data_IF_911738819276
#
_entry.id   IF_911738819276
#
_cell.length_a   1.000
_cell.length_b   1.000
_cell.length_c   1.000
_cell.angle_alpha   90.00
_cell.angle_beta   90.00
_cell.angle_gamma   90.00
#
_symmetry.space_group_name_H-M   'P 1'
#
loop_
_entity.id
_entity.type
_entity.pdbx_description
1 polymer ?
#
# COMPACT_ATOMS: atom_id res chain seq x y z
N UNK A 1 -66.01 -23.96 -21.14
CA UNK A 1 -64.95 -23.22 -21.37
C UNK A 1 -64.35 -22.20 -21.05
N UNK A 2 -63.35 -22.51 -20.52
CA UNK A 2 -62.47 -21.65 -19.62
C UNK A 2 -61.25 -21.95 -19.15
N UNK A 3 -60.15 -21.28 -19.99
CA UNK A 3 -58.84 -22.10 -20.47
C UNK A 3 -58.08 -21.48 -19.23
N UNK A 4 -57.58 -22.54 -18.09
CA UNK A 4 -56.89 -22.23 -17.39
C UNK A 4 -55.30 -22.05 -17.85
N UNK A 5 -54.43 -20.51 -18.26
CA UNK A 5 -53.29 -20.71 -18.32
C UNK A 5 -52.44 -20.55 -17.13
N UNK A 6 -51.82 -22.04 -17.19
CA UNK A 6 -50.88 -22.16 -16.11
C UNK A 6 -49.73 -21.69 -16.28
N UNK A 7 -49.30 -20.11 -15.87
CA UNK A 7 -48.06 -19.73 -15.91
C UNK A 7 -46.95 -20.50 -15.26
N UNK A 8 -46.05 -21.27 -16.06
CA UNK A 8 -44.86 -21.93 -16.14
C UNK A 8 -43.84 -20.90 -15.21
N UNK A 9 -43.81 -21.12 -14.23
CA UNK A 9 -42.57 -20.61 -13.61
C UNK A 9 -41.03 -20.65 -14.11
N UNK A 10 -40.81 -20.11 -15.04
CA UNK A 10 -38.95 -19.69 -14.83
C UNK A 10 -38.30 -19.87 -13.98
N UNK A 11 -38.14 -20.99 -13.18
CA UNK A 11 -37.13 -21.21 -12.09
C UNK A 11 -35.77 -20.09 -12.76
N UNK A 12 -35.75 -19.55 -12.15
CA UNK A 12 -34.23 -18.90 -11.93
C UNK A 12 -33.38 -19.75 -11.27
N UNK A 13 -32.88 -20.53 -12.08
CA UNK A 13 -31.92 -21.48 -11.52
C UNK A 13 -30.36 -20.54 -10.98
N UNK A 14 -30.24 -20.23 -9.87
CA UNK A 14 -29.11 -19.35 -9.60
C UNK A 14 -27.98 -20.44 -10.02
N UNK A 15 -27.04 -20.00 -10.75
CA UNK A 15 -25.92 -20.76 -11.54
C UNK A 15 -25.45 -21.51 -9.65
N UNK A 16 -25.37 -22.84 -9.76
CA UNK A 16 -25.03 -23.75 -8.39
C UNK A 16 -23.47 -23.25 -8.89
N UNK A 17 -22.62 -22.65 -7.29
CA UNK A 17 -21.16 -22.28 -7.40
C UNK A 17 -20.50 -23.67 -7.73
N UNK A 18 -19.99 -23.77 -9.02
CA UNK A 18 -18.67 -25.01 -10.03
C UNK A 18 -18.34 -25.57 -7.97
N UNK A 19 -18.01 -26.76 -8.05
CA UNK A 19 -17.43 -27.27 -7.10
C UNK A 19 -16.00 -26.94 -7.41
N UNK A 20 -15.22 -26.37 -6.19
CA UNK A 20 -13.74 -26.67 -6.05
C UNK A 20 -12.66 -26.88 -7.02
N UNK A 21 -12.62 -26.13 -8.14
CA UNK A 21 -11.62 -26.49 -8.49
C UNK A 21 -10.06 -25.88 -8.58
N UNK A 22 -9.45 -27.06 -8.34
CA UNK A 22 -8.38 -26.84 -7.40
C UNK A 22 -7.01 -25.98 -8.86
N UNK A 23 -6.70 -24.81 -8.29
CA UNK A 23 -5.71 -23.70 -9.09
C UNK A 23 -4.87 -24.51 -10.03
N UNK A 24 -4.61 -24.19 -10.94
CA UNK A 24 -3.21 -24.72 -11.90
C UNK A 24 -2.33 -24.04 -11.73
N UNK A 25 -1.10 -24.72 -11.60
CA UNK A 25 0.59 -24.30 -10.95
C UNK A 25 0.41 -22.88 -11.76
N UNK A 26 0.15 -22.36 -12.66
CA UNK A 26 0.14 -21.62 -13.77
C UNK A 26 -0.77 -19.67 -12.68
N UNK A 27 -1.75 -20.78 -12.59
CA UNK A 27 -3.03 -19.96 -11.16
C UNK A 27 -2.26 -19.48 -9.70
N UNK A 28 -1.55 -20.68 -9.23
CA UNK A 28 -0.76 -20.47 -8.03
C UNK A 28 0.31 -19.41 -8.27
N UNK A 29 1.07 -19.74 -9.49
CA UNK A 29 2.09 -18.68 -9.60
C UNK A 29 1.85 -16.96 -9.30
N UNK A 30 0.46 -16.66 -10.52
CA UNK A 30 0.24 -15.57 -10.22
C UNK A 30 -0.52 -14.79 -9.52
N UNK A 31 -1.05 -15.80 -8.64
CA UNK A 31 -1.57 -15.37 -7.18
C UNK A 31 -0.59 -15.27 -6.32
N UNK A 32 0.51 -15.89 -6.27
CA UNK A 32 1.78 -15.42 -5.53
C UNK A 32 3.17 -14.59 -5.91
N UNK A 33 2.88 -14.26 -7.32
CA UNK A 33 3.66 -13.20 -7.83
C UNK A 33 2.21 -11.83 -7.20
N UNK A 34 1.11 -11.66 -7.30
CA UNK A 34 0.32 -10.66 -6.87
C UNK A 34 0.43 -10.57 -5.52
N UNK A 35 0.25 -11.73 -4.70
CA UNK A 35 0.77 -11.63 -2.98
C UNK A 35 1.77 -10.89 -2.99
N UNK A 36 2.53 -11.20 -3.39
CA UNK A 36 4.12 -10.67 -3.48
C UNK A 36 3.90 -9.14 -3.57
N UNK A 37 3.30 -8.59 -4.82
CA UNK A 37 3.19 -7.31 -5.30
C UNK A 37 2.81 -6.27 -4.41
N UNK A 38 1.41 -7.10 -3.22
CA UNK A 38 1.06 -6.04 -2.69
C UNK A 38 1.25 -5.99 -1.15
N UNK A 39 2.20 -7.38 -0.95
CA UNK A 39 3.27 -7.44 0.17
C UNK A 39 4.31 -6.05 0.21
N UNK A 40 5.19 -6.21 -0.94
CA UNK A 40 5.97 -5.26 -1.47
C UNK A 40 5.55 -4.25 -1.60
N UNK A 41 4.37 -3.88 -2.09
CA UNK A 41 3.86 -2.13 -2.36
C UNK A 41 3.45 -1.31 -0.54
N UNK A 42 2.96 -2.51 -0.05
CA UNK A 42 2.79 -2.25 1.41
C UNK A 42 3.63 -1.63 2.35
N UNK A 43 5.01 -3.12 2.42
CA UNK A 43 6.14 -2.77 2.65
C UNK A 43 7.51 -1.35 2.18
N UNK A 44 6.92 -1.14 1.11
CA UNK A 44 8.28 -0.23 0.77
C UNK A 44 8.07 1.10 0.76
N UNK A 45 8.73 1.89 0.96
CA UNK A 45 8.35 3.42 1.48
C UNK A 45 7.38 4.13 0.12
N UNK A 46 6.41 5.14 0.12
CA UNK A 46 5.76 5.69 -0.91
C UNK A 46 6.52 6.96 -1.91
N UNK A 47 7.62 7.67 -1.08
CA UNK A 47 8.77 8.55 -1.53
C UNK A 47 9.37 7.87 -2.47
N UNK A 48 9.73 6.49 -2.75
CA UNK A 48 10.78 5.70 -3.71
C UNK A 48 9.95 5.13 -4.90
N UNK A 49 9.26 5.95 -4.93
CA UNK A 49 7.97 5.74 -6.54
C UNK A 49 8.91 7.42 -7.53
N UNK A 50 9.26 8.70 -6.75
CA UNK A 50 10.01 9.09 -7.54
C UNK A 50 11.23 9.19 -7.43
N UNK A 51 11.99 8.52 -6.88
CA UNK A 51 13.60 8.21 -7.27
C UNK A 51 13.47 6.69 -8.51
N UNK A 52 12.72 6.38 -8.83
CA UNK A 52 12.21 5.02 -9.41
C UNK A 52 12.24 4.02 -9.01
N UNK A 53 13.09 3.54 -7.23
CA UNK A 53 13.38 2.63 -6.67
C UNK A 53 12.09 1.35 -6.56
N UNK A 54 10.78 1.49 -7.12
CA UNK A 54 9.56 1.05 -6.74
C UNK A 54 9.16 0.56 -8.03
N UNK A 55 9.93 0.68 -8.91
CA UNK A 55 9.54 0.21 -10.00
C UNK A 55 9.38 -1.58 -10.81
N UNK A 56 10.51 -1.98 -10.25
CA UNK A 56 10.64 -2.97 -9.84
C UNK A 56 9.00 -4.04 -9.37
N UNK A 57 8.63 -3.06 -8.64
CA UNK A 57 6.95 -4.03 -8.37
C UNK A 57 6.09 -4.08 -9.26
N UNK A 58 5.96 -2.93 -10.13
CA UNK A 58 5.51 -2.80 -11.23
C UNK A 58 5.42 -3.49 -12.05
N UNK A 59 6.78 -4.03 -12.27
CA UNK A 59 7.00 -5.54 -13.39
C UNK A 59 6.72 -6.62 -12.82
N UNK A 60 6.79 -6.95 -11.48
CA UNK A 60 6.08 -7.75 -10.50
C UNK A 60 4.86 -8.13 -11.32
N UNK A 61 4.13 -6.92 -11.25
CA UNK A 61 2.72 -6.49 -11.39
C UNK A 61 2.07 -7.22 -12.88
N UNK A 62 3.20 -6.91 -13.96
CA UNK A 62 3.21 -7.29 -15.17
C UNK A 62 3.46 -8.33 -15.67
N UNK A 63 3.91 -9.20 -14.86
CA UNK A 63 4.75 -10.51 -14.80
C UNK A 63 3.48 -11.38 -14.24
N UNK A 64 3.23 -11.05 -13.29
CA UNK A 64 1.70 -11.57 -13.09
C UNK A 64 0.82 -11.69 -13.89
N UNK A 65 0.29 -10.70 -14.63
CA UNK A 65 -0.80 -10.74 -16.07
C UNK A 65 -0.11 -11.22 -16.86
N UNK A 66 0.75 -11.37 -17.15
CA UNK A 66 1.73 -12.66 -18.42
C UNK A 66 1.58 -13.82 -18.24
N UNK A 67 2.03 -13.97 -16.84
CA UNK A 67 1.43 -15.47 -16.25
C UNK A 67 0.07 -16.05 -16.53
N UNK A 68 -0.79 -14.52 -16.17
CA UNK A 68 -2.47 -15.37 -15.88
C UNK A 68 -2.61 -15.20 -17.15
N UNK A 69 -2.73 -14.38 -18.23
CA UNK A 69 -2.78 -14.51 -19.70
C UNK A 69 -2.54 -15.64 -20.02
N UNK A 70 -1.33 -16.10 -20.00
CA UNK A 70 -1.18 -17.20 -20.34
C UNK A 70 -1.54 -18.79 -19.75
N UNK A 71 -1.91 -18.66 -18.92
CA UNK A 71 -2.95 -19.55 -18.28
C UNK A 71 -4.72 -19.37 -18.61
N UNK A 72 -5.07 -18.33 -19.12
CA UNK A 72 -6.01 -18.07 -20.06
C UNK A 72 -6.30 -18.70 -21.30
N UNK A 73 -5.09 -18.11 -22.20
CA UNK A 73 -5.26 -18.47 -23.35
C UNK A 73 -5.04 -20.45 -23.26
N UNK A 74 -4.44 -20.89 -22.30
CA UNK A 74 -5.06 -22.38 -22.22
C UNK A 74 -6.06 -22.44 -21.59
N UNK A 75 -7.10 -22.22 -21.85
CA UNK A 75 -8.55 -22.47 -21.66
C UNK A 75 -9.17 -22.70 -20.24
N UNK A 76 -7.98 -22.26 -19.43
CA UNK A 76 -8.04 -22.49 -17.89
C UNK A 76 -9.19 -21.23 -17.23
N UNK A 77 -9.33 -20.50 -17.92
CA UNK A 77 -9.78 -19.19 -17.26
C UNK A 77 -11.51 -18.69 -17.70
N UNK A 78 -12.21 -18.46 -16.45
CA UNK A 78 -13.08 -17.87 -16.66
C UNK A 78 -13.56 -16.89 -17.89
N UNK A 79 -14.27 -16.53 -18.41
CA UNK A 79 -15.05 -15.71 -19.66
C UNK A 79 -14.42 -14.10 -19.16
N UNK A 80 -14.47 -13.26 -19.78
CA UNK A 80 -13.80 -11.69 -19.75
C UNK A 80 -15.66 -11.36 -19.41
N UNK A 81 -15.25 -10.73 -18.16
CA UNK A 81 -16.88 -9.96 -17.37
C UNK A 81 -16.18 -8.97 -17.21
N UNK A 82 -16.83 -8.14 -18.06
CA UNK A 82 -16.13 -6.39 -17.87
C UNK A 82 -17.34 -5.72 -17.16
N UNK A 83 -17.13 -4.93 -15.86
CA UNK A 83 -18.53 -4.61 -15.28
C UNK A 83 -18.20 -2.94 -14.80
N UNK A 84 -18.75 -2.13 -14.07
CA UNK A 84 -18.65 -0.70 -14.09
C UNK A 84 -17.84 -0.15 -13.84
N UNK A 85 -17.18 -1.04 -12.61
CA UNK A 85 -15.96 -0.83 -11.62
C UNK A 85 -14.75 -0.68 -12.22
N UNK A 86 -14.51 -2.24 -13.18
CA UNK A 86 -13.15 -2.00 -14.23
C UNK A 86 -13.00 -1.13 -15.18
N UNK A 87 -14.48 -0.44 -15.30
CA UNK A 87 -14.37 0.75 -16.04
C UNK A 87 -13.89 1.64 -15.70
N UNK A 88 -14.36 1.99 -14.21
CA UNK A 88 -13.72 3.30 -13.42
C UNK A 88 -12.55 3.22 -12.98
N UNK A 89 -12.13 2.02 -12.70
CA UNK A 89 -10.69 1.93 -12.54
C UNK A 89 -9.86 2.18 -13.68
N UNK A 90 -10.25 1.44 -14.64
CA UNK A 90 -9.42 1.80 -16.35
C UNK A 90 -8.90 3.19 -16.75
N UNK A 91 -9.97 4.02 -16.32
CA UNK A 91 -10.45 5.03 -17.24
C UNK A 91 -9.36 6.44 -16.04
N UNK A 92 -9.54 5.56 -14.50
CA UNK A 92 -8.39 6.47 -13.50
C UNK A 92 -7.30 6.27 -13.87
N UNK A 93 -6.33 4.85 -14.26
CA UNK A 93 -5.63 4.34 -14.58
C UNK A 93 -4.91 5.06 -16.08
N UNK A 94 -5.83 5.01 -16.77
CA UNK A 94 -5.90 5.84 -18.42
C UNK A 94 -5.31 7.09 -18.38
N UNK A 95 -6.23 8.05 -17.37
CA UNK A 95 -5.75 9.25 -17.05
C UNK A 95 -4.50 9.48 -16.55
N UNK A 96 -4.27 9.26 -15.61
CA UNK A 96 -2.50 8.98 -15.30
C UNK A 96 -1.54 8.78 -15.98
N UNK A 97 -1.86 7.64 -16.63
CA UNK A 97 -1.36 7.21 -18.07
C UNK A 97 -0.93 8.34 -19.07
N UNK A 98 -2.13 8.70 -19.62
CA UNK A 98 -1.92 10.13 -20.75
C UNK A 98 -1.47 11.35 -20.34
N UNK A 99 -1.45 11.38 -18.87
CA UNK A 99 -0.95 12.85 -18.27
C UNK A 99 0.24 12.51 -18.65
N UNK A 100 1.21 11.46 -17.64
CA UNK A 100 2.43 10.95 -18.02
C UNK A 100 2.80 11.07 -19.26
N UNK A 101 2.24 10.41 -20.57
CA UNK A 101 2.53 10.72 -21.58
C UNK A 101 2.90 12.08 -22.28
N UNK A 102 2.12 13.00 -21.77
CA UNK A 102 1.93 14.56 -22.10
C UNK A 102 3.18 15.10 -21.55
N UNK A 103 3.46 14.78 -20.47
CA UNK A 103 5.02 15.19 -19.45
C UNK A 103 6.10 14.79 -20.77
N UNK A 104 5.98 13.05 -21.11
CA UNK A 104 7.00 12.85 -22.36
C UNK A 104 7.17 13.37 -23.30
N UNK A 105 5.94 14.05 -23.70
CA UNK A 105 6.44 14.48 -25.51
C UNK A 105 6.46 15.74 -25.01
N UNK A 106 6.39 16.78 -23.89
CA UNK A 106 6.44 18.37 -24.00
C UNK A 106 7.33 18.35 -23.34
N UNK A 107 7.25 19.27 -21.74
CA UNK A 107 8.67 19.56 -21.29
C UNK A 107 8.42 19.63 -19.39
N UNK A 108 9.09 19.09 -18.74
CA UNK A 108 8.89 18.22 -17.51
C UNK A 108 10.09 17.31 -17.35
N UNK A 109 10.01 16.61 -15.94
CA UNK A 109 10.77 15.41 -15.68
C UNK A 109 10.12 14.16 -16.38
N UNK A 110 10.95 14.31 -17.33
CA UNK A 110 10.91 12.73 -18.25
C UNK A 110 11.24 11.43 -17.45
N UNK A 111 12.07 11.44 -16.64
CA UNK A 111 12.47 10.17 -15.58
C UNK A 111 11.30 10.11 -14.76
N UNK A 112 10.76 10.81 -14.34
CA UNK A 112 9.59 10.69 -12.73
C UNK A 112 8.36 10.87 -13.85
N UNK A 113 8.22 11.10 -15.19
CA UNK A 113 7.09 10.81 -15.92
C UNK A 113 7.03 9.66 -16.35
N UNK A 114 7.73 9.02 -17.55
CA UNK A 114 8.07 7.43 -17.39
C UNK A 114 8.02 6.97 -16.45
N UNK A 115 8.55 6.75 -14.78
CA UNK A 115 8.61 6.12 -14.15
C UNK A 115 6.96 5.96 -13.46
N UNK A 116 6.61 7.45 -13.42
CA UNK A 116 4.83 7.24 -12.96
C UNK A 116 3.69 6.55 -13.91
N UNK A 117 4.14 6.42 -15.68
CA UNK A 117 3.47 5.51 -16.22
C UNK A 117 3.82 4.12 -16.00
N UNK A 118 4.97 3.69 -16.15
CA UNK A 118 4.81 2.41 -15.29
C UNK A 118 4.11 2.03 -14.12
N UNK A 119 4.15 2.58 -12.93
CA UNK A 119 3.87 2.63 -12.08
C UNK A 119 1.91 2.15 -11.83
N UNK A 120 1.63 3.44 -12.62
CA UNK A 120 -0.01 3.07 -13.18
C UNK A 120 -0.75 2.35 -13.99
N UNK A 121 0.49 1.61 -14.69
CA UNK A 121 -0.06 0.40 -15.83
C UNK A 121 0.01 -1.07 -14.33
N UNK A 122 0.98 -1.02 -13.82
CA UNK A 122 1.03 -1.65 -12.90
C UNK A 122 0.36 -2.64 -12.08
N UNK A 123 -0.29 -0.73 -11.74
CA UNK A 123 -1.66 -0.70 -10.17
C UNK A 123 -2.99 -1.49 -11.34
N UNK A 124 -2.40 -0.92 -12.42
CA UNK A 124 -4.09 -1.44 -13.35
C UNK A 124 -3.82 -3.04 -13.55
N UNK A 125 -2.32 -3.59 -13.88
CA UNK A 125 -2.22 -4.75 -14.03
C UNK A 125 -2.82 -5.69 -12.48
N UNK A 126 -1.94 -5.07 -11.76
CA UNK A 126 -2.39 -5.96 -10.38
C UNK A 126 -4.02 -6.28 -9.96
N UNK A 127 -4.75 -4.78 -10.27
CA UNK A 127 -6.41 -5.05 -9.87
C UNK A 127 -7.05 -5.51 -10.76
N UNK A 128 -6.40 -5.67 -12.38
CA UNK A 128 -7.21 -6.74 -12.97
C UNK A 128 -7.21 -8.22 -12.62
N UNK A 129 -5.57 -8.14 -12.62
CA UNK A 129 -5.53 -10.31 -12.07
C UNK A 129 -6.22 -10.22 -11.04
N UNK A 130 -6.37 -8.99 -9.84
CA UNK A 130 -6.75 -9.56 -8.57
C UNK A 130 -8.21 -9.78 -9.27
N UNK A 131 -8.96 -9.16 -9.50
CA UNK A 131 -10.58 -9.14 -9.60
C UNK A 131 -10.71 -10.16 -10.24
N UNK A 132 -9.61 -10.85 -10.60
CA UNK A 132 -9.99 -12.26 -11.71
C UNK A 132 -9.50 -13.88 -10.61
N UNK A 133 -8.54 -13.09 -9.79
CA UNK A 133 -8.28 -14.90 -8.84
C UNK A 133 -8.85 -14.72 -7.77
N UNK A 134 -9.47 -13.66 -7.39
CA UNK A 134 -10.77 -13.62 -6.42
C UNK A 134 -11.98 -14.22 -6.34
N UNK A 135 -11.89 -14.48 -7.49
CA UNK A 135 -13.45 -15.07 -7.86
C UNK A 135 -12.90 -16.96 -7.02
N UNK A 136 -12.03 -17.52 -7.12
CA UNK A 136 -11.56 -18.52 -6.86
C UNK A 136 -10.79 -18.44 -4.79
N UNK A 137 -12.27 -19.33 -4.48
CA UNK A 137 -12.00 -19.51 -3.09
C UNK A 137 -11.10 -19.21 -2.05
N UNK A 138 -9.89 -20.28 -2.69
CA UNK A 138 -8.67 -20.78 -2.24
C UNK A 138 -7.88 -19.19 -2.34
N UNK A 139 -7.97 -18.98 -3.77
CA UNK A 139 -7.04 -17.53 -3.79
C UNK A 139 -7.73 -16.06 -2.59
N UNK A 140 -9.06 -15.92 -2.78
CA UNK A 140 -9.27 -15.40 -2.25
C UNK A 140 -8.88 -15.36 -0.22
N UNK A 141 -9.37 -16.66 0.31
CA UNK A 141 -8.91 -16.60 1.53
C UNK A 141 -7.25 -15.98 1.91
N UNK A 142 -6.75 -16.83 0.84
CA UNK A 142 -4.92 -16.63 1.22
C UNK A 142 -4.50 -15.26 1.36
N UNK A 143 -5.13 -14.66 0.38
CA UNK A 143 -4.84 -13.14 -0.06
C UNK A 143 -5.55 -11.99 1.00
N UNK A 144 -6.76 -12.62 1.60
CA UNK A 144 -7.10 -11.76 2.46
C UNK A 144 -6.31 -11.31 3.80
N UNK A 145 -5.78 -12.98 4.15
CA UNK A 145 -5.11 -13.09 5.11
C UNK A 145 -3.71 -12.17 4.95
N UNK A 146 -3.38 -12.49 3.76
CA UNK A 146 -1.71 -11.94 3.67
C UNK A 146 -1.66 -10.32 4.13
N UNK A 147 -3.50 -9.71 3.25
CA UNK A 147 -3.53 -8.23 3.50
C UNK A 147 -3.41 -8.48 5.21
N UNK A 148 -4.47 -8.91 6.08
CA UNK A 148 -4.46 -8.46 6.87
C UNK A 148 -3.24 -8.91 8.10
N UNK A 149 -2.68 -9.49 7.45
CA UNK A 149 -0.96 -10.03 8.43
C UNK A 149 -0.29 -8.68 8.33
N UNK A 150 -0.32 -8.38 6.59
CA UNK A 150 0.48 -7.25 6.30
C UNK A 150 0.08 -6.00 7.51
N UNK A 151 -1.54 -5.89 6.87
CA UNK A 151 -2.15 -4.48 8.11
C UNK A 151 -1.74 -4.25 9.21
N UNK A 152 -1.81 -5.36 10.04
CA UNK A 152 -1.42 -5.87 11.63
C UNK A 152 -0.01 -5.77 11.95
N UNK A 153 1.01 -5.80 11.07
CA UNK A 153 2.72 -5.81 11.06
C UNK A 153 2.47 -4.26 10.61
N UNK A 154 1.89 -3.42 10.17
CA UNK A 154 1.78 -1.83 9.73
C UNK A 154 1.28 -1.20 10.61
N UNK A 155 0.08 -1.90 11.39
CA UNK A 155 -0.37 -1.23 12.75
C UNK A 155 -0.01 -0.78 13.78
N UNK A 156 0.88 -2.11 14.44
CA UNK A 156 2.05 -2.55 15.46
C UNK A 156 3.23 -1.22 15.29
N UNK A 157 4.14 -1.82 13.63
CA UNK A 157 4.94 -0.21 13.49
C UNK A 157 4.47 0.74 13.62
N UNK A 158 3.01 1.02 13.13
CA UNK A 158 2.83 2.98 13.38
C UNK A 158 2.32 2.84 15.14
N UNK A 159 1.86 2.21 15.47
CA UNK A 159 2.28 2.40 17.21
C UNK A 159 3.08 2.50 17.58
N UNK A 160 4.51 1.62 17.13
CA UNK A 160 5.65 1.43 17.54
C UNK A 160 6.32 3.22 17.32
N UNK A 161 6.10 3.31 15.83
CA UNK A 161 6.80 5.18 15.28
C UNK A 161 6.35 5.87 16.48
N UNK A 162 4.97 6.00 16.66
CA UNK A 162 4.44 7.05 17.51
C UNK A 162 5.48 7.37 18.82
N UNK A 163 4.68 6.38 19.37
CA UNK A 163 5.60 6.37 20.81
C UNK A 163 7.09 6.17 20.94
N UNK A 164 7.70 5.56 20.12
CA UNK A 164 9.07 5.68 20.44
C UNK A 164 9.98 5.70 19.20
N UNK A 165 9.29 5.69 18.09
CA UNK A 165 10.31 5.50 16.64
C UNK A 165 11.36 6.93 16.69
N UNK A 166 10.93 7.93 16.69
CA UNK A 166 11.81 9.25 16.43
C UNK A 166 12.60 10.35 17.29
N UNK A 167 12.41 9.36 18.52
CA UNK A 167 12.97 10.20 20.00
C UNK A 167 14.49 10.94 20.03
N UNK A 168 15.35 9.32 19.53
CA UNK A 168 16.81 9.72 19.48
C UNK A 168 17.43 10.51 18.14
N UNK A 169 16.81 9.78 17.00
CA UNK A 169 16.81 10.52 15.61
C UNK A 169 16.34 12.37 15.58
N UNK A 170 15.21 12.75 16.43
CA UNK A 170 15.03 14.18 16.37
C UNK A 170 16.54 14.64 17.09
N UNK A 171 16.95 14.49 18.20
CA UNK A 171 17.49 14.70 18.98
C UNK A 171 18.83 15.54 18.36
N UNK A 172 19.30 14.04 17.78
CA UNK A 172 21.09 14.26 16.87
C UNK A 172 20.55 15.55 15.91
N UNK A 173 19.58 14.86 14.96
CA UNK A 173 18.96 15.44 13.77
C UNK A 173 19.36 17.17 14.36
N UNK A 174 18.58 17.76 15.53
CA UNK A 174 18.39 19.43 15.86
C UNK A 174 19.89 20.12 16.15
N UNK A 175 20.77 18.64 16.88
CA UNK A 175 22.03 19.05 17.19
C UNK A 175 22.82 19.24 16.04
N UNK A 176 23.11 18.62 14.86
CA UNK A 176 23.32 18.75 13.83
C UNK A 176 22.98 19.97 12.88
N UNK A 177 21.77 20.07 12.78
CA UNK A 177 21.40 21.43 11.93
C UNK A 177 21.65 22.32 12.45
N UNK A 178 21.56 22.71 14.31
CA UNK A 178 21.99 23.59 15.04
C UNK A 178 23.39 24.06 14.55
N UNK A 179 24.40 22.67 14.55
CA UNK A 179 25.88 22.81 14.02
C UNK A 179 25.85 23.50 12.59
N UNK A 180 25.28 23.19 11.54
CA UNK A 180 24.88 23.48 10.32
C UNK A 180 24.98 25.07 9.92
N UNK A 181 23.83 25.63 10.56
CA UNK A 181 23.35 26.90 10.73
C UNK A 181 24.04 27.61 11.54
N UNK A 182 24.92 27.30 12.17
CA UNK A 182 25.89 28.14 12.64
C UNK A 182 26.96 28.52 11.94
N UNK A 183 27.53 27.27 11.42
CA UNK A 183 28.80 27.12 11.03
C UNK A 183 28.62 28.24 9.30
N UNK A 184 27.06 27.76 9.08
CA UNK A 184 27.04 28.86 7.76
C UNK A 184 26.59 29.91 7.43
N UNK A 185 26.16 30.72 9.19
CA UNK A 185 26.49 31.66 9.44
C UNK A 185 27.76 32.49 9.43
N UNK A 186 28.75 31.91 9.97
CA UNK A 186 29.82 32.22 10.34
C UNK A 186 30.56 32.49 8.79
N UNK A 187 30.14 31.75 8.09
CA UNK A 187 30.66 32.05 6.57
C UNK A 187 32.23 31.41 6.81
N UNK A 188 32.53 30.87 5.23
CA UNK A 188 33.74 30.91 4.62
C UNK A 188 34.83 31.71 5.02
N UNK A 189 36.04 31.88 6.00
CA UNK A 189 36.75 32.57 6.18
C UNK A 189 37.89 33.05 5.06
N UNK A 190 38.31 33.83 4.98
CA UNK A 190 39.56 34.88 3.76
C UNK A 190 40.47 33.85 4.16
N UNK A 191 41.11 34.10 5.69
CA UNK A 191 42.40 32.90 5.99
C UNK A 191 42.27 31.84 5.41
N UNK A 192 43.57 31.40 4.86
CA UNK A 192 43.82 30.39 4.51
C UNK A 192 44.12 29.06 5.46
N UNK A 193 44.56 29.22 6.03
CA UNK A 193 44.11 27.77 7.26
C UNK A 193 42.99 27.89 8.38
N UNK A 194 42.62 29.03 8.47
CA UNK A 194 40.55 29.25 8.89
C UNK A 194 39.54 28.20 7.75
N UNK A 195 40.12 28.31 6.44
CA UNK A 195 39.75 28.11 5.26
C UNK A 195 39.69 26.32 5.60
N UNK A 196 41.06 26.12 5.47
CA UNK A 196 40.69 24.85 5.77
C UNK A 196 40.46 23.47 6.85
N UNK A 197 40.24 24.29 7.82
CA UNK A 197 39.53 24.31 9.42
C UNK A 197 38.43 24.13 8.96
N UNK A 198 37.57 25.22 8.25
CA UNK A 198 36.17 25.06 8.06
C UNK A 198 35.88 24.35 7.01
N UNK A 199 36.50 24.11 6.02
CA UNK A 199 36.22 22.83 4.74
C UNK A 199 36.39 21.77 5.07
N UNK A 200 36.66 21.33 6.81
CA UNK A 200 37.55 19.83 6.87
C UNK A 200 35.84 19.50 8.25
N UNK A 201 35.66 20.96 8.89
CA UNK A 201 33.94 20.91 9.87
C UNK A 201 32.57 20.56 8.44
N UNK A 202 32.92 21.15 7.72
CA UNK A 202 31.60 21.19 6.54
C UNK A 202 31.62 19.54 6.18
N UNK A 203 32.95 19.16 5.86
CA UNK A 203 33.11 17.29 5.14
C UNK A 203 32.73 16.87 6.77
N UNK A 204 32.62 16.96 7.75
CA UNK A 204 32.86 16.08 8.58
C UNK A 204 31.47 15.94 9.19
N UNK A 205 30.42 17.10 9.36
CA UNK A 205 29.22 17.41 9.38
C UNK A 205 28.27 16.50 8.02
N UNK A 206 28.59 16.44 7.35
CA UNK A 206 28.16 16.11 5.61
C UNK A 206 28.20 14.59 5.88
N UNK A 207 29.26 14.08 6.38
CA UNK A 207 29.34 13.04 6.52
C UNK A 207 28.66 12.25 7.73
N UNK A 208 28.12 12.84 9.01
CA UNK A 208 27.46 12.86 9.67
C UNK A 208 25.92 12.95 9.52
N UNK A 209 25.55 13.84 8.28
CA UNK A 209 24.27 13.81 7.87
C UNK A 209 23.97 12.69 7.10
N UNK A 210 25.18 11.78 6.65
CA UNK A 210 25.28 11.25 5.73
C UNK A 210 25.26 9.46 6.58
N UNK A 211 25.73 9.22 7.51
CA UNK A 211 25.72 8.55 8.42
C UNK A 211 24.14 8.32 8.78
N UNK A 212 23.52 9.71 8.94
CA UNK A 212 21.87 9.17 9.35
C UNK A 212 21.12 9.04 8.08
N UNK A 213 21.63 8.47 7.14
CA UNK A 213 20.70 8.94 6.46
C UNK A 213 19.74 9.52 5.74
N UNK A 214 20.13 10.87 6.16
CA UNK A 214 19.46 12.40 5.40
C UNK A 214 19.55 12.78 4.81
N UNK A 215 18.93 13.18 3.56
CA UNK A 215 19.00 13.14 2.19
C UNK A 215 19.47 14.38 2.31
N UNK A 216 20.59 14.14 1.03
CA UNK A 216 21.29 15.39 0.45
C UNK A 216 21.02 16.92 -0.30
N UNK A 217 19.59 16.62 -0.54
CA UNK A 217 18.84 17.11 -1.37
C UNK A 217 17.82 17.65 -0.86
N UNK A 218 17.53 19.10 -0.98
CA UNK A 218 16.77 20.18 0.05
C UNK A 218 15.22 19.36 -0.19
N UNK A 219 14.99 19.46 -0.81
CA UNK A 219 13.41 18.93 -1.14
C UNK A 219 13.26 17.36 -0.05
N UNK A 220 13.84 16.45 -0.84
CA UNK A 220 13.98 14.89 -0.08
C UNK A 220 14.28 15.03 1.69
N UNK A 221 15.40 16.42 1.83
CA UNK A 221 15.11 16.16 3.41
C UNK A 221 14.17 17.23 4.33
N UNK A 222 13.39 18.37 3.40
CA UNK A 222 11.85 18.39 4.21
C UNK A 222 11.21 17.50 4.13
N UNK A 223 10.87 16.40 3.22
CA UNK A 223 9.69 15.75 3.48
C UNK A 223 10.30 14.53 4.80
N UNK A 224 11.34 14.24 4.88
CA UNK A 224 11.98 13.38 5.36
C UNK A 224 12.01 14.41 7.16
N UNK A 225 12.45 15.22 6.90
CA UNK A 225 12.29 16.87 8.32
C UNK A 225 10.64 16.37 8.44
N UNK A 226 9.89 16.42 7.74
CA UNK A 226 8.62 16.40 7.96
C UNK A 226 8.41 15.04 8.79
N UNK A 227 8.39 13.87 8.24
CA UNK A 227 8.14 12.15 9.08
C UNK A 227 9.11 12.31 9.99
N UNK A 228 10.23 13.09 10.52
CA UNK A 228 11.25 13.32 11.35
C UNK A 228 10.29 13.64 13.09
N UNK A 229 9.39 14.72 12.04
CA UNK A 229 8.39 15.72 13.13
C UNK A 229 7.41 15.50 13.04
N UNK A 230 6.92 14.52 12.57
CA UNK A 230 5.22 14.28 12.35
C UNK A 230 4.79 13.53 13.82
N UNK A 231 3.92 14.44 14.68
CA UNK A 231 3.23 13.49 15.96
C UNK A 231 2.20 12.41 15.65
N UNK A 232 1.90 12.43 13.98
CA UNK A 232 0.76 11.26 13.51
C UNK A 232 2.19 9.73 13.24
N UNK A 233 1.69 8.73 13.65
CA UNK A 233 2.14 7.16 12.66
C UNK A 233 1.74 7.57 10.88
N UNK A 234 3.00 7.30 10.48
CA UNK A 234 3.31 7.01 9.20
C UNK A 234 3.10 5.78 8.50
N UNK A 235 3.38 5.16 9.69
CA UNK A 235 4.28 3.89 8.95
C UNK A 235 5.43 4.37 7.82
N UNK A 236 5.32 3.03 6.84
CA UNK A 236 5.92 3.16 5.48
C UNK A 236 5.49 4.28 4.85
N UNK A 237 4.04 5.10 5.00
CA UNK A 237 3.55 5.90 4.22
C UNK A 237 4.00 7.31 3.84
N UNK A 238 4.09 8.21 2.83
CA UNK A 238 4.09 9.60 3.32
C UNK A 238 3.12 10.20 3.53
N UNK A 239 1.77 9.49 3.96
CA UNK A 239 0.70 10.30 4.23
C UNK A 239 0.13 9.52 5.58
N UNK A 240 -0.49 9.99 6.20
CA UNK A 240 -1.22 9.19 7.38
C UNK A 240 -2.69 8.36 7.07
N UNK A 241 -3.61 9.28 5.85
CA UNK A 241 -4.67 8.96 5.35
C UNK A 241 -4.34 7.55 4.86
N UNK A 242 -2.96 7.53 3.88
CA UNK A 242 -3.06 5.95 3.39
C UNK A 242 -2.28 4.81 4.67
N UNK A 243 -1.81 5.20 5.40
CA UNK A 243 -2.01 4.34 6.45
C UNK A 243 -3.28 3.50 7.52
N UNK A 244 -4.01 5.64 7.37
CA UNK A 244 -5.33 5.18 7.87
C UNK A 244 -6.30 4.08 7.20
N UNK A 245 -6.05 4.11 5.83
CA UNK A 245 -7.11 3.56 5.04
C UNK A 245 -6.94 2.18 4.75
N UNK A 246 -5.37 1.59 5.24
CA UNK A 246 -4.61 0.01 5.79
C UNK A 246 -5.21 -0.25 6.53
N UNK A 247 -5.46 0.54 7.80
CA UNK A 247 -5.11 0.30 9.02
C UNK A 247 -7.20 -0.46 9.02
N UNK A 248 -8.17 0.73 8.26
CA UNK A 248 -9.57 0.14 8.41
C UNK A 248 -9.90 -1.32 7.60
N UNK A 249 -8.84 -1.27 6.22
CA UNK A 249 -9.39 -2.83 5.91
C UNK A 249 -8.64 -3.76 6.85
N UNK A 250 -8.05 -3.85 7.82
CA UNK A 250 -7.15 -4.66 7.85
C UNK A 250 -8.27 -4.72 9.39
N UNK A 251 -8.65 -3.97 9.76
CA UNK A 251 -9.36 -4.12 11.26
C UNK A 251 -10.93 -5.00 10.34
N UNK A 252 -11.52 -4.59 9.51
CA UNK A 252 -12.25 -5.17 8.92
C UNK A 252 -12.29 -6.61 8.36
N UNK A 253 -11.03 -6.95 7.86
CA UNK A 253 -10.98 -8.26 8.13
C UNK A 253 -10.46 -9.39 8.73
N UNK A 254 -9.90 -8.56 9.92
CA UNK A 254 -9.85 -9.24 11.04
C UNK A 254 -10.85 -9.56 11.96
N UNK A 255 -11.88 -8.30 12.41
CA UNK A 255 -12.90 -8.51 12.67
C UNK A 255 -14.08 -9.80 12.03
N UNK A 256 -14.25 -9.54 10.44
CA UNK A 256 -15.02 -10.11 9.84
C UNK A 256 -14.43 -11.17 9.94
N UNK A 257 -13.66 -12.14 9.99
CA UNK A 257 -13.01 -13.26 10.09
C UNK A 257 -12.91 -13.60 11.62
N UNK A 258 -12.77 -12.87 12.61
CA UNK A 258 -12.88 -13.49 14.04
C UNK A 258 -14.17 -13.88 14.69
N UNK A 259 -15.20 -12.93 14.47
CA UNK A 259 -16.57 -12.84 15.09
C UNK A 259 -17.65 -14.21 14.60
N UNK A 260 -17.51 -14.27 13.20
CA UNK A 260 -18.85 -15.18 12.71
C UNK A 260 -17.88 -16.58 13.13
N UNK A 261 -16.73 -16.90 13.56
CA UNK A 261 -15.99 -18.49 13.73
C UNK A 261 -15.35 -18.17 15.43
N UNK A 262 -16.16 -17.40 16.15
CA UNK A 262 -15.66 -17.89 17.45
C UNK A 262 -16.26 -18.68 18.15
N UNK A 263 -17.14 -19.34 18.02
CA UNK A 263 -17.72 -20.66 18.33
C UNK A 263 -16.96 -21.88 18.23
N UNK A 264 -15.98 -21.73 16.69
CA UNK A 264 -15.04 -22.97 16.56
C UNK A 264 -13.44 -22.61 16.53
N UNK A 265 -13.31 -21.97 17.12
CA UNK A 265 -11.82 -21.04 17.11
C UNK A 265 -11.61 -21.56 18.69
N UNK A 266 -10.58 -21.71 18.69
CA UNK A 266 -10.21 -21.66 20.30
C UNK A 266 -10.20 -20.43 21.29
N UNK A 267 -10.19 -20.19 22.69
CA UNK A 267 -9.91 -19.37 23.48
C UNK A 267 -8.93 -18.43 23.31
N UNK A 268 -7.58 -19.08 23.26
CA UNK A 268 -6.47 -18.07 22.90
C UNK A 268 -6.48 -17.41 21.50
N UNK A 269 -6.64 -17.78 20.60
CA UNK A 269 -7.19 -17.48 18.97
C UNK A 269 -7.87 -16.35 19.04
N UNK A 270 -9.10 -16.57 19.89
CA UNK A 270 -9.96 -15.22 20.10
C UNK A 270 -9.23 -13.84 20.68
N UNK A 271 -8.49 -14.64 21.75
CA UNK A 271 -7.79 -13.61 22.43
C UNK A 271 -6.69 -12.56 21.80
N UNK A 272 -6.06 -13.27 21.28
CA UNK A 272 -4.54 -13.02 20.60
C UNK A 272 -5.65 -11.97 19.33
N UNK A 273 -6.42 -12.19 18.56
CA UNK A 273 -6.85 -11.78 17.58
C UNK A 273 -7.89 -10.60 18.08
N UNK A 274 -8.32 -10.50 18.99
CA UNK A 274 -9.12 -9.36 19.79
C UNK A 274 -8.08 -8.26 19.94
N UNK A 275 -6.92 -8.89 20.75
CA UNK A 275 -5.67 -7.91 20.86
C UNK A 275 -5.07 -7.10 19.67
N UNK A 276 -4.92 -7.63 18.37
CA UNK A 276 -4.36 -7.39 17.60
C UNK A 276 -5.47 -6.45 16.63
N UNK A 277 -6.90 -6.41 16.75
CA UNK A 277 -7.99 -5.32 16.49
C UNK A 277 -7.78 -4.46 17.38
N UNK A 278 -7.23 -4.62 18.63
CA UNK A 278 -7.41 -3.11 19.49
C UNK A 278 -6.30 -2.71 19.01
N UNK A 279 -5.05 -2.97 18.52
CA UNK A 279 -3.91 -2.88 18.33
C UNK A 279 -4.06 -1.53 16.98
N UNK A 280 -5.05 -2.44 16.00
CA UNK A 280 -4.82 -2.19 14.79
C UNK A 280 -6.04 -0.52 15.27
N UNK A 281 -7.21 -0.94 15.68
CA UNK A 281 -8.26 0.37 16.40
C UNK A 281 -7.06 1.33 17.19
N UNK A 282 -6.43 0.93 17.75
CA UNK A 282 -5.84 2.03 18.49
C UNK A 282 -4.67 2.87 17.35
N UNK A 283 -3.37 2.06 16.68
CA UNK A 283 -3.20 2.74 15.55
C UNK A 283 -3.99 3.92 14.58
N UNK A 284 -5.07 2.85 14.50
CA UNK A 284 -5.83 3.70 13.44
C UNK A 284 -6.43 5.31 14.15
N UNK A 285 -6.56 5.35 15.51
CA UNK A 285 -7.58 6.37 16.36
C UNK A 285 -6.16 7.73 16.64
N UNK A 286 -4.42 7.27 16.47
CA UNK A 286 -3.16 8.02 16.56
C UNK A 286 -3.13 8.63 15.29
N UNK A 287 -3.73 8.03 13.93
CA UNK A 287 -3.58 8.74 12.56
C UNK A 287 -4.25 9.64 12.43
N UNK A 288 -5.49 10.16 13.43
CA UNK A 288 -6.00 10.93 13.48
C UNK A 288 -7.63 11.45 12.40
N UNK A 289 -7.30 10.17 11.31
CA UNK A 289 -8.00 10.48 9.71
C UNK A 289 -9.73 10.51 10.53
N UNK A 290 -10.51 11.95 10.28
CA UNK A 290 -11.72 11.23 10.05
C UNK A 290 -12.50 10.72 9.18
N UNK A 291 -11.80 10.73 7.71
CA UNK A 291 -12.47 10.08 6.79
C UNK A 291 -12.40 8.24 6.91
N UNK A 292 -10.69 8.18 7.75
CA UNK A 292 -11.10 6.49 7.62
C UNK A 292 -11.98 6.16 8.86
N UNK A 293 -12.04 7.12 9.94
CA UNK A 293 -13.08 6.58 10.85
C UNK A 293 -14.80 6.36 10.39
N UNK A 294 -14.94 7.46 9.05
CA UNK A 294 -16.39 7.14 8.58
C UNK A 294 -16.46 6.02 7.18
N UNK A 295 -15.15 5.25 7.22
CA UNK A 295 -14.77 4.54 6.01
C UNK A 295 -15.56 3.09 7.11
N UNK A 296 -14.36 3.30 8.55
CA UNK A 296 -14.46 2.23 8.99
C UNK A 296 -15.74 1.83 9.19
N UNK A 297 -16.76 2.91 9.74
CA UNK A 297 -18.30 2.54 10.47
C UNK A 297 -18.96 2.12 9.43
N UNK A 298 -19.10 2.84 7.73
CA UNK A 298 -19.55 2.45 6.75
C UNK A 298 -19.58 0.84 6.67
N UNK A 299 -17.84 0.84 6.34
CA UNK A 299 -17.72 -0.73 5.83
C UNK A 299 -18.13 -1.40 7.07
N UNK A 300 -18.03 -1.54 8.17
CA UNK A 300 -19.00 -1.83 9.49
C UNK A 300 -19.90 -2.57 9.24
N UNK A 301 -20.81 -1.44 8.88
CA UNK A 301 -22.09 -1.82 8.78
C UNK A 301 -22.60 -2.53 7.53
N UNK A 302 -21.90 -1.79 6.60
CA UNK A 302 -21.86 -3.18 5.04
C UNK A 302 -21.82 -4.39 5.40
N UNK A 303 -20.38 -4.96 6.48
CA UNK A 303 -20.47 -5.84 6.77
C UNK A 303 -21.65 -6.97 8.00
N UNK A 304 -21.95 -5.78 8.43
CA UNK A 304 -23.11 -6.58 9.47
C UNK A 304 -24.46 -7.27 8.83
N UNK A 305 -24.68 -6.05 7.82
CA UNK A 305 -25.82 -6.25 6.80
C UNK A 305 -26.02 -7.50 5.87
N UNK A 306 -24.62 -8.35 5.40
CA UNK A 306 -24.78 -9.43 4.85
C UNK A 306 -24.84 -10.34 5.54
#
# INVERSE_FOLDING_TARGET
>A
MSSVESHSGKSTGLPQPARGRTLDWTECLAASLLSAVYVCRLLTPTDAVMTGETIWIAQLALLALVVWAFSACRGHVAPLQFDRLDVVVSLLCLGHVVGAVVVLTTTGDKRSAATMLWEWIGVWAAYFVTRRLVLHRAFHQQFLLVVAVTGALLGAYGVWQHHWGFGETRTKYVELKTQWESLNREGRPQELMAAREWDHRVAALRNQFAQMNIPGDDGARMLWEQRLFSVEPLGLFALTNTLAGVLVVAVLLWSGTLWPNSSTLSRAVIVCGNLVVLCLVYGLLLTKSRTALVGLLAGGTACWLV
#
